data_IF_857481575144
#
_entry.id   IF_857481575144
#
_cell.length_a   1.000
_cell.length_b   1.000
_cell.length_c   1.000
_cell.angle_alpha   90.00
_cell.angle_beta   90.00
_cell.angle_gamma   90.00
#
_symmetry.space_group_name_H-M   'P 1'
#
loop_
_entity.id
_entity.type
_entity.pdbx_description
1 polymer ?
#
# COMPACT_ATOMS: atom_id res chain seq x y z
N UNK A 1 -35.65 -15.47 46.33
CA UNK A 1 -34.48 -15.08 45.07
C UNK A 1 -35.15 -15.07 44.10
N UNK A 2 -35.20 -13.55 43.55
CA UNK A 2 -35.27 -13.79 42.20
C UNK A 2 -34.86 -14.13 41.06
N UNK A 3 -34.95 -14.54 40.10
CA UNK A 3 -34.17 -15.33 38.98
C UNK A 3 -34.08 -13.76 37.91
N UNK A 4 -32.99 -13.45 38.11
CA UNK A 4 -32.47 -12.67 37.15
C UNK A 4 -32.12 -13.21 35.96
N UNK A 5 -33.26 -13.10 34.93
CA UNK A 5 -32.64 -13.77 33.51
C UNK A 5 -31.62 -12.67 32.93
N UNK A 6 -30.51 -12.96 33.10
CA UNK A 6 -29.91 -12.12 31.89
C UNK A 6 -30.06 -12.27 30.46
N UNK A 7 -30.82 -10.99 29.91
CA UNK A 7 -30.95 -11.11 28.75
C UNK A 7 -29.71 -10.74 27.34
N UNK A 8 -29.08 -12.04 26.69
CA UNK A 8 -28.70 -11.74 25.87
C UNK A 8 -28.14 -10.23 25.24
N UNK A 9 -29.80 -9.57 24.55
CA UNK A 9 -29.95 -8.74 24.15
C UNK A 9 -29.78 -7.42 24.88
N UNK A 10 -29.02 -7.30 26.26
CA UNK A 10 -29.02 -6.31 26.89
C UNK A 10 -27.15 -6.13 26.39
N UNK A 11 -26.69 -7.30 26.00
CA UNK A 11 -25.13 -7.51 26.00
C UNK A 11 -24.80 -6.97 24.65
N UNK A 12 -25.81 -7.10 23.86
CA UNK A 12 -25.82 -6.62 21.95
C UNK A 12 -26.09 -5.60 21.92
N UNK A 13 -26.94 -4.64 23.32
CA UNK A 13 -26.77 -3.40 22.91
C UNK A 13 -25.51 -2.42 24.00
N UNK A 14 -24.91 -3.19 24.44
CA UNK A 14 -24.28 -2.44 25.41
C UNK A 14 -22.47 -2.26 23.83
N UNK A 15 -22.67 -3.57 23.26
CA UNK A 15 -21.73 -3.28 22.11
C UNK A 15 -22.02 -2.24 20.99
N UNK A 16 -23.27 -1.97 21.00
CA UNK A 16 -23.68 -0.68 19.64
C UNK A 16 -23.67 0.70 20.30
N UNK A 17 -23.25 0.89 21.54
CA UNK A 17 -23.36 2.67 21.84
C UNK A 17 -22.24 3.20 21.46
N UNK A 18 -22.67 3.60 20.81
CA UNK A 18 -21.37 4.99 20.09
C UNK A 18 -20.55 5.20 20.96
N UNK A 19 -19.44 5.29 20.55
CA UNK A 19 -17.93 4.98 21.71
C UNK A 19 -17.86 6.86 22.36
N UNK A 20 -17.98 7.07 23.66
CA UNK A 20 -18.24 7.94 24.50
C UNK A 20 -17.64 9.31 23.47
N UNK A 21 -18.99 10.11 23.29
CA UNK A 21 -18.76 11.47 22.65
C UNK A 21 -16.98 12.46 23.43
N UNK A 22 -16.11 11.51 23.93
CA UNK A 22 -15.24 12.38 25.15
C UNK A 22 -13.75 11.66 24.76
N UNK A 23 -14.04 10.51 24.32
CA UNK A 23 -12.01 9.80 23.59
C UNK A 23 -11.65 10.42 22.74
N UNK A 24 -10.44 10.45 22.66
CA UNK A 24 -9.64 10.91 21.28
C UNK A 24 -9.77 9.75 20.48
N UNK A 25 -9.97 10.29 18.62
CA UNK A 25 -9.81 8.69 17.99
C UNK A 25 -8.90 9.77 16.60
N UNK A 26 -8.49 8.96 16.28
CA UNK A 26 -7.74 9.10 15.03
C UNK A 26 -8.21 8.65 13.47
N UNK A 27 -8.30 8.88 12.61
CA UNK A 27 -9.02 7.93 11.32
C UNK A 27 -7.66 8.57 10.32
N UNK A 28 -7.56 7.43 9.13
CA UNK A 28 -7.21 7.66 8.04
C UNK A 28 -7.81 6.96 7.01
N UNK A 29 -8.46 7.91 5.49
CA UNK A 29 -9.67 7.43 4.88
C UNK A 29 -10.87 6.90 6.15
N UNK A 30 -11.57 7.61 6.77
CA UNK A 30 -11.99 6.55 7.91
C UNK A 30 -11.93 5.40 8.54
N UNK A 31 -11.08 4.74 8.38
CA UNK A 31 -10.12 3.36 8.92
C UNK A 31 -9.38 4.12 10.33
N UNK A 32 -9.89 3.04 11.27
CA UNK A 32 -9.08 3.41 12.77
C UNK A 32 -7.71 2.24 12.43
N UNK A 33 -6.90 2.59 13.65
CA UNK A 33 -5.39 2.00 13.74
C UNK A 33 -4.72 1.07 13.32
N UNK A 34 -5.30 0.90 11.43
CA UNK A 34 -4.69 0.50 10.58
C UNK A 34 -5.41 0.79 9.23
N UNK A 35 -4.42 1.13 7.94
CA UNK A 35 -4.86 1.02 6.49
C UNK A 35 -4.07 0.81 5.80
N UNK A 36 -4.16 -0.01 5.01
CA UNK A 36 -3.40 -0.42 3.29
C UNK A 36 -3.79 0.61 2.33
N UNK A 37 -3.14 1.16 1.59
CA UNK A 37 -3.53 1.50 0.53
C UNK A 37 -2.26 1.39 -1.08
N UNK A 38 -2.51 1.90 -1.92
CA UNK A 38 -1.50 1.97 -2.93
C UNK A 38 -0.92 2.58 -2.99
N UNK A 39 0.26 3.65 -3.79
CA UNK A 39 1.24 3.74 -3.85
C UNK A 39 0.59 5.00 -4.56
N UNK A 40 0.56 6.36 -3.96
CA UNK A 40 -0.10 8.07 -5.16
C UNK A 40 -1.44 7.65 -4.62
N UNK A 41 -1.97 7.13 -3.84
CA UNK A 41 -3.11 7.54 -3.13
C UNK A 41 -3.50 8.53 -2.02
N UNK A 42 -4.25 9.03 -2.04
CA UNK A 42 -4.91 10.30 -1.35
C UNK A 42 -5.61 10.04 -0.11
N UNK A 43 -4.89 10.64 0.82
CA UNK A 43 -5.05 9.93 2.08
C UNK A 43 -5.48 11.07 3.04
N UNK A 44 -6.56 10.77 3.74
CA UNK A 44 -7.70 11.92 4.76
C UNK A 44 -7.23 11.46 6.51
N UNK A 45 -6.14 12.28 6.74
CA UNK A 45 -5.96 11.99 8.53
C UNK A 45 -6.77 12.60 9.42
N UNK A 46 -7.92 12.24 9.90
CA UNK A 46 -8.50 13.55 11.12
C UNK A 46 -8.73 12.81 12.47
N UNK A 47 -8.10 13.92 13.26
CA UNK A 47 -8.79 13.79 14.61
C UNK A 47 -9.79 14.10 15.18
N UNK A 48 -10.70 13.10 15.57
CA UNK A 48 -11.93 13.90 16.86
C UNK A 48 -11.96 13.87 18.04
N UNK A 49 -12.67 14.75 18.92
CA UNK A 49 -12.61 14.71 20.60
C UNK A 49 -11.00 15.49 20.73
N UNK A 50 -10.83 16.23 19.54
CA UNK A 50 -9.58 17.46 20.08
C UNK A 50 -10.44 19.20 20.26
N UNK A 51 -11.97 19.19 20.66
CA UNK A 51 -12.06 20.46 20.67
C UNK A 51 -11.77 21.17 21.87
N UNK A 52 -11.25 20.53 23.12
CA UNK A 52 -10.52 20.46 24.71
C UNK A 52 -9.48 21.01 24.58
N UNK A 53 -8.33 20.80 23.58
CA UNK A 53 -7.39 20.38 23.29
C UNK A 53 -6.33 21.77 23.38
N UNK A 54 -5.30 22.08 24.16
CA UNK A 54 -4.49 23.06 23.80
C UNK A 54 -3.68 23.39 22.34
N UNK A 55 -3.33 21.54 21.97
CA UNK A 55 -2.50 21.57 20.81
C UNK A 55 -2.60 20.10 20.67
N UNK A 56 -2.13 20.24 18.85
CA UNK A 56 -2.20 18.48 18.39
C UNK A 56 -0.87 18.82 17.61
N UNK A 57 -0.27 17.18 17.62
CA UNK A 57 0.97 17.34 17.42
C UNK A 57 0.71 16.16 16.21
N UNK A 58 0.64 15.83 15.08
CA UNK A 58 1.03 14.64 14.01
C UNK A 58 2.30 14.36 13.98
N UNK A 59 2.80 13.34 14.27
CA UNK A 59 4.18 12.60 13.51
C UNK A 59 4.11 11.64 12.52
N UNK A 60 4.36 11.75 11.31
CA UNK A 60 4.44 10.80 10.28
C UNK A 60 5.81 9.51 10.43
N UNK A 61 5.99 9.70 11.45
CA UNK A 61 7.79 9.23 11.55
C UNK A 61 8.71 9.49 10.32
N UNK A 62 7.93 10.27 9.37
CA UNK A 62 8.97 10.48 8.11
C UNK A 62 8.22 11.29 7.26
N UNK A 63 8.86 11.80 6.49
CA UNK A 63 8.43 12.77 5.47
C UNK A 63 7.01 11.95 4.68
N UNK A 64 5.98 12.09 4.45
CA UNK A 64 4.81 11.18 4.13
C UNK A 64 4.38 12.00 2.65
N UNK A 65 4.52 13.33 2.40
CA UNK A 65 4.11 13.78 0.93
C UNK A 65 5.24 13.93 0.15
N UNK A 66 6.20 14.48 0.59
CA UNK A 66 7.13 15.58 0.16
C UNK A 66 8.44 15.81 1.39
N UNK A 67 9.49 17.07 1.09
CA UNK A 67 10.44 17.72 2.45
C UNK A 67 9.04 18.71 3.44
N UNK A 68 9.68 18.75 4.39
CA UNK A 68 9.25 18.91 5.52
C UNK A 68 7.43 18.42 5.58
N UNK A 69 7.19 17.37 5.76
CA UNK A 69 5.73 17.04 5.56
C UNK A 69 5.77 15.56 6.52
N UNK A 70 6.90 15.67 7.88
CA UNK A 70 6.72 14.86 8.63
C UNK A 70 5.92 15.18 9.66
N UNK A 71 5.83 16.61 9.83
CA UNK A 71 4.40 16.56 11.27
C UNK A 71 3.87 18.00 10.79
N UNK A 72 2.43 17.77 11.69
CA UNK A 72 1.25 18.69 10.93
C UNK A 72 0.36 19.07 12.89
N UNK A 73 0.02 20.31 12.67
CA UNK A 73 -0.50 20.62 13.76
C UNK A 73 -2.41 20.93 13.52
N UNK A 74 -2.52 20.33 12.35
CA UNK A 74 -4.35 20.56 11.64
C UNK A 74 -5.16 19.55 12.16
N UNK A 75 -6.08 19.71 12.10
CA UNK A 75 -7.20 18.22 12.85
C UNK A 75 -7.53 17.19 12.09
N UNK A 76 -7.40 18.40 10.49
CA UNK A 76 -7.54 17.36 9.31
C UNK A 76 -6.28 17.96 8.59
N UNK A 77 -5.55 16.60 7.48
CA UNK A 77 -4.30 16.93 7.27
C UNK A 77 -4.93 15.77 5.82
N UNK A 78 -4.44 16.06 5.02
CA UNK A 78 -4.43 15.80 3.34
C UNK A 78 -3.06 15.06 2.63
N UNK A 79 -2.85 14.17 2.28
CA UNK A 79 -1.31 13.93 1.93
C UNK A 79 -1.81 12.89 0.79
N UNK A 80 -1.24 12.86 -0.89
CA UNK A 80 -0.94 12.26 -1.42
C UNK A 80 0.59 10.88 -1.03
N UNK A 81 0.71 9.61 -1.01
CA UNK A 81 1.71 8.83 -0.33
C UNK A 81 2.15 7.87 -1.44
N UNK A 82 3.20 8.71 -1.76
CA UNK A 82 4.05 8.03 -3.13
C UNK A 82 5.15 6.70 -2.53
N UNK A 83 5.76 7.32 -0.92
CA UNK A 83 6.85 6.20 -0.75
C UNK A 83 6.07 4.61 -0.45
N UNK A 84 6.10 3.71 -0.90
CA UNK A 84 5.84 2.04 -0.39
C UNK A 84 6.57 1.80 1.14
N UNK A 85 6.37 1.44 1.64
CA UNK A 85 6.23 0.89 3.22
C UNK A 85 5.31 1.20 4.39
N UNK A 86 5.85 1.09 5.28
CA UNK A 86 5.16 0.81 6.58
C UNK A 86 5.32 2.24 7.24
N UNK A 87 4.42 3.39 7.94
CA UNK A 87 4.50 4.29 8.21
C UNK A 87 3.66 4.09 9.80
N UNK A 88 4.24 4.16 10.89
CA UNK A 88 3.78 4.83 11.78
C UNK A 88 3.49 6.21 12.32
N UNK A 89 2.31 6.49 12.34
CA UNK A 89 2.08 7.81 12.62
C UNK A 89 0.98 7.96 14.03
N UNK A 90 1.44 9.15 14.88
CA UNK A 90 0.95 9.21 16.10
C UNK A 90 0.65 10.80 16.17
N UNK A 91 -0.52 10.53 16.48
CA UNK A 91 -1.46 12.34 17.55
C UNK A 91 -0.91 12.10 18.72
N UNK A 92 0.08 13.63 19.42
CA UNK A 92 0.04 14.27 20.28
C UNK A 92 -0.96 14.66 20.69
N UNK A 93 -1.88 14.86 21.79
CA UNK A 93 -2.96 15.85 21.87
C UNK A 93 -2.53 16.36 23.49
N UNK A 94 -2.31 17.53 23.48
CA UNK A 94 -1.79 18.25 24.51
C UNK A 94 -3.40 18.81 25.50
N UNK A 95 -3.03 19.16 26.52
CA UNK A 95 -4.68 19.87 27.53
C UNK A 95 -3.98 20.90 28.69
N UNK A 96 -4.61 21.52 28.60
CA UNK A 96 -3.82 22.55 29.83
C UNK A 96 -4.10 22.06 31.59
N UNK A 97 -4.58 21.03 31.71
CA UNK A 97 -4.56 20.59 32.74
C UNK A 97 -4.82 19.11 32.99
N UNK A 98 -4.30 18.68 31.99
CA UNK A 98 -4.42 17.04 32.02
C UNK A 98 -3.25 15.85 31.23
N UNK A 99 -3.31 15.18 31.38
CA UNK A 99 -1.66 13.89 30.92
C UNK A 99 -2.73 14.94 28.90
N UNK A 100 -0.82 14.58 28.45
CA UNK A 100 -1.16 14.38 26.99
C UNK A 100 -1.77 13.42 26.73
N UNK A 101 -2.72 13.17 25.63
CA UNK A 101 -2.90 11.69 25.23
C UNK A 101 -2.15 11.35 23.79
N UNK A 102 -1.83 9.97 23.79
CA UNK A 102 -1.33 9.60 22.23
C UNK A 102 -2.34 8.65 21.86
N UNK A 103 -2.09 8.56 20.68
CA UNK A 103 -2.85 7.51 19.50
C UNK A 103 -2.05 7.29 18.49
N UNK A 104 -2.40 6.55 18.27
CA UNK A 104 -1.29 5.76 16.84
C UNK A 104 -2.20 4.71 15.85
N UNK A 105 -1.23 5.22 14.21
CA UNK A 105 -1.93 4.40 13.23
C UNK A 105 -1.26 4.08 12.53
N UNK A 106 -1.30 2.66 11.65
CA UNK A 106 -0.16 2.06 11.12
C UNK A 106 -1.04 2.36 9.82
N UNK A 107 0.00 2.42 9.01
CA UNK A 107 -0.25 3.03 7.39
C UNK A 107 0.46 1.77 6.29
N UNK A 108 0.17 1.12 5.69
CA UNK A 108 1.09 0.78 4.89
C UNK A 108 0.28 1.10 3.59
N UNK A 109 1.61 1.06 2.42
CA UNK A 109 1.45 1.92 1.69
C UNK A 109 2.39 0.99 0.45
N UNK A 110 1.34 0.03 -0.15
CA UNK A 110 1.92 -0.70 -1.20
C UNK A 110 2.15 -0.45 -2.79
N UNK A 111 3.38 -1.00 -3.18
CA UNK A 111 4.45 -0.13 -3.93
C UNK A 111 3.43 -0.89 -5.42
N UNK A 112 2.88 -0.15 -6.21
CA UNK A 112 2.18 -0.74 -7.61
C UNK A 112 3.11 -0.52 -8.80
N UNK A 113 3.36 -1.58 -9.59
CA UNK A 113 3.65 -2.09 -10.96
C UNK A 113 3.12 -2.06 -11.78
N UNK A 114 3.07 -0.93 -12.69
CA UNK A 114 2.55 -1.55 -14.15
C UNK A 114 3.44 -1.71 -15.16
N UNK A 115 3.37 -2.75 -15.06
CA UNK A 115 3.81 -3.35 -16.50
C UNK A 115 3.17 -3.43 -17.50
N UNK A 116 3.95 -2.47 -18.09
CA UNK A 116 3.45 -2.05 -19.65
C UNK A 116 3.86 -2.98 -20.35
N UNK A 117 2.90 -4.23 -20.93
CA UNK A 117 3.10 -4.98 -21.51
C UNK A 117 2.48 -4.67 -22.98
N UNK A 118 3.91 -4.07 -23.23
CA UNK A 118 3.93 -3.55 -24.84
C UNK A 118 4.57 -4.51 -25.11
N UNK A 119 3.65 -5.39 -25.85
CA UNK A 119 4.37 -6.90 -26.80
C UNK A 119 4.71 -5.97 -27.78
N UNK A 120 5.83 -5.77 -27.98
CA UNK A 120 6.33 -4.64 -28.99
C UNK A 120 6.97 -5.79 -29.97
N UNK A 121 5.89 -5.62 -31.02
CA UNK A 121 6.00 -6.76 -32.11
C UNK A 121 6.96 -6.38 -32.99
N UNK A 122 8.10 -6.67 -32.03
CA UNK A 122 9.54 -6.50 -33.27
C UNK A 122 9.81 -7.47 -34.10
N UNK A 123 8.89 -6.70 -35.66
CA UNK A 123 9.58 -7.66 -36.48
C UNK A 123 10.51 -7.75 -37.22
N UNK A 124 11.35 -6.98 -36.64
CA UNK A 124 13.12 -7.11 -36.73
C UNK A 124 13.53 -8.69 -36.06
N UNK A 125 12.71 -8.58 -35.06
CA UNK A 125 13.39 -9.74 -34.29
C UNK A 125 12.84 -11.18 -34.39
N UNK A 126 11.24 -10.77 -35.14
CA UNK A 126 10.70 -11.90 -35.46
C UNK A 126 11.65 -12.91 -36.78
N UNK A 127 12.11 -11.60 -37.65
CA UNK A 127 12.59 -11.49 -39.09
C UNK A 127 13.97 -12.58 -38.39
N UNK A 128 14.62 -12.03 -37.20
CA UNK A 128 15.82 -12.56 -37.07
C UNK A 128 16.43 -13.98 -36.39
N UNK A 129 15.39 -14.37 -35.51
CA UNK A 129 14.75 -15.94 -35.48
C UNK A 129 14.43 -16.52 -36.51
N UNK A 130 13.67 -16.36 -37.85
CA UNK A 130 12.91 -17.19 -38.83
C UNK A 130 14.66 -17.16 -39.69
N UNK A 131 15.13 -16.16 -39.93
CA UNK A 131 16.22 -16.03 -40.64
C UNK A 131 17.32 -17.13 -40.25
N UNK A 132 17.66 -17.24 -38.90
CA UNK A 132 18.16 -17.82 -38.19
C UNK A 132 18.25 -19.42 -38.27
N UNK A 133 16.90 -20.05 -38.24
CA UNK A 133 16.46 -21.17 -38.48
C UNK A 133 16.83 -21.74 -40.21
N UNK A 134 16.41 -20.52 -40.83
CA UNK A 134 16.45 -20.52 -41.94
C UNK A 134 18.10 -21.31 -42.64
N UNK A 135 18.85 -20.01 -42.01
CA UNK A 135 20.14 -20.48 -41.98
C UNK A 135 21.04 -21.67 -41.50
N UNK A 136 20.32 -22.29 -40.85
CA UNK A 136 21.05 -23.60 -39.43
C UNK A 136 20.46 -24.49 -40.41
N UNK A 137 19.63 -24.86 -40.90
CA UNK A 137 18.83 -25.66 -41.59
C UNK A 137 19.20 -26.31 -43.15
N UNK A 138 20.07 -24.94 -43.67
CA UNK A 138 20.46 -24.62 -44.87
C UNK A 138 21.99 -25.76 -44.81
N UNK A 139 22.82 -25.17 -43.78
CA UNK A 139 24.03 -25.21 -43.21
C UNK A 139 24.18 -26.74 -42.95
N UNK A 140 22.69 -27.00 -42.21
CA UNK A 140 22.69 -28.62 -41.82
C UNK A 140 22.67 -29.51 -43.07
N UNK A 141 22.07 -28.90 -43.98
CA UNK A 141 21.74 -30.10 -45.33
C UNK A 141 22.90 -29.75 -46.50
N UNK A 142 23.35 -28.77 -46.35
CA UNK A 142 24.77 -28.66 -46.88
C UNK A 142 25.92 -29.75 -46.15
N UNK A 143 25.87 -29.51 -45.15
CA UNK A 143 27.00 -30.37 -44.08
C UNK A 143 26.69 -31.93 -44.61
N UNK A 144 25.25 -32.54 -44.25
CA UNK A 144 24.82 -34.07 -44.65
C UNK A 144 24.98 -34.43 -45.70
N UNK A 145 24.83 -33.40 -46.94
CA UNK A 145 25.07 -33.69 -48.46
C UNK A 145 26.39 -33.88 -48.71
N UNK A 146 27.24 -33.14 -48.01
CA UNK A 146 28.87 -33.59 -48.65
C UNK A 146 29.39 -35.06 -47.49
N UNK A 147 29.12 -35.28 -46.63
CA UNK A 147 29.36 -36.94 -45.59
C UNK A 147 28.78 -37.59 -46.61
N UNK A 148 27.33 -37.41 -47.18
CA UNK A 148 26.54 -38.88 -47.96
C UNK A 148 27.35 -39.01 -48.94
N UNK A 149 28.19 -37.51 -49.76
CA UNK A 149 28.97 -37.80 -51.24
C UNK A 149 30.59 -38.40 -50.69
N UNK A 150 30.68 -38.73 -49.08
CA UNK A 150 32.33 -38.83 -49.58
C UNK A 150 31.86 -40.60 -48.49
N UNK A 151 31.02 -40.60 -48.11
CA UNK A 151 30.49 -42.12 -47.77
C UNK A 151 30.71 -43.43 -48.71
N UNK A 152 29.81 -42.57 -50.17
CA UNK A 152 29.58 -43.42 -51.38
C UNK A 152 30.95 -43.84 -52.04
N UNK A 153 32.12 -43.19 -52.13
CA UNK A 153 33.32 -43.07 -52.52
C UNK A 153 34.35 -44.27 -51.35
N UNK A 154 34.04 -45.08 -50.23
CA UNK A 154 34.68 -45.79 -49.77
C UNK A 154 34.21 -47.06 -49.73
#
# INVERSE_FOLDING_TARGET
>A
MGKFKFSLAILAILFILPNSAGEIQITANNEANYLSVDSGQKIIFKAFGTDNSTSILWDFSRNISGPDTRYSNASEVIYTVHAAGRYNITLTVNYENSNSSLKELVLIVNEVYTFDEEIINNEALFFALAATEVIMSIGLAYWTSLIRKEKVYL
#
